data_IF_665825079909
#
_entry.id   IF_665825079909
#
_cell.length_a   1.000
_cell.length_b   1.000
_cell.length_c   1.000
_cell.angle_alpha   90.00
_cell.angle_beta   90.00
_cell.angle_gamma   90.00
#
_symmetry.space_group_name_H-M   'P 1'
#
loop_
_entity.id
_entity.type
_entity.pdbx_description
1 polymer ?
#
# COMPACT_ATOMS: atom_id res chain seq x y z
N UNK A 1 -1.31 29.75 11.02
CA UNK A 1 -1.32 31.00 10.99
C UNK A 1 -2.59 31.87 11.38
N UNK A 2 -2.98 32.89 11.68
CA UNK A 2 -4.27 33.66 11.72
C UNK A 2 -4.73 33.67 10.06
N UNK A 3 -5.95 34.42 10.01
CA UNK A 3 -6.28 34.88 8.49
C UNK A 3 -5.93 36.11 8.80
N UNK A 4 -5.40 37.07 9.89
CA UNK A 4 -5.49 38.39 9.17
C UNK A 4 -3.72 38.94 8.74
N UNK A 5 -3.04 37.23 9.53
CA UNK A 5 -1.94 37.84 8.89
C UNK A 5 -1.33 36.59 7.08
N UNK A 6 -2.72 36.21 6.53
CA UNK A 6 -2.68 36.17 5.43
C UNK A 6 -3.54 37.14 4.31
N UNK A 7 -4.30 38.09 4.80
CA UNK A 7 -4.97 38.33 4.07
C UNK A 7 -4.72 39.85 4.03
N UNK A 8 -3.65 40.41 4.11
CA UNK A 8 -3.62 42.02 4.81
C UNK A 8 -3.20 42.77 2.91
N UNK A 9 -4.01 42.88 2.09
CA UNK A 9 -3.72 43.79 1.25
C UNK A 9 -2.01 44.76 0.79
N UNK A 10 -1.59 45.17 1.94
CA UNK A 10 -0.69 45.89 1.52
C UNK A 10 0.79 45.64 1.82
N UNK A 11 0.57 44.09 2.14
CA UNK A 11 2.19 43.41 2.02
C UNK A 11 1.88 42.10 1.36
N UNK A 12 0.71 41.68 0.72
CA UNK A 12 0.25 41.07 -0.28
C UNK A 12 0.76 40.97 -2.14
N UNK A 13 1.40 42.51 -2.16
CA UNK A 13 2.25 42.50 -3.33
C UNK A 13 3.58 42.56 -3.55
N UNK A 14 3.93 41.74 -2.71
CA UNK A 14 5.41 41.59 -2.45
C UNK A 14 6.29 40.05 -2.48
N UNK A 15 4.98 39.12 -1.85
CA UNK A 15 5.08 38.02 -2.04
C UNK A 15 3.98 37.00 -3.30
N UNK A 16 4.18 35.60 -3.60
CA UNK A 16 3.18 35.01 -4.59
C UNK A 16 2.95 34.53 -3.58
N UNK A 17 1.24 34.84 -3.24
CA UNK A 17 0.14 34.08 -2.42
C UNK A 17 -0.31 32.38 -2.69
N UNK A 18 0.29 32.48 -3.79
CA UNK A 18 -0.30 30.62 -4.05
C UNK A 18 0.19 30.22 -4.70
N UNK A 19 -0.11 28.78 -5.40
CA UNK A 19 0.79 27.96 -5.96
C UNK A 19 -0.10 27.15 -6.36
N UNK A 20 -0.09 26.55 -7.42
CA UNK A 20 -0.75 25.13 -8.25
C UNK A 20 0.63 24.36 -9.08
N UNK A 21 0.56 22.94 -8.51
CA UNK A 21 2.06 22.35 -8.65
C UNK A 21 3.38 22.92 -8.85
N UNK A 22 3.50 23.91 -7.45
CA UNK A 22 4.50 24.44 -7.53
C UNK A 22 4.69 25.87 -8.26
N UNK A 23 3.83 26.11 -9.23
CA UNK A 23 3.99 27.41 -9.89
C UNK A 23 3.29 28.32 -9.34
N UNK A 24 4.24 29.83 -8.68
CA UNK A 24 3.57 30.67 -7.58
C UNK A 24 2.89 31.72 -8.80
N UNK A 25 1.33 31.86 -8.07
CA UNK A 25 0.62 32.84 -8.83
C UNK A 25 0.01 34.38 -7.53
N UNK A 26 -0.30 35.18 -8.04
CA UNK A 26 -1.09 35.97 -6.92
C UNK A 26 -2.66 35.78 -7.03
N UNK A 27 -3.39 35.66 -6.44
CA UNK A 27 -5.07 35.43 -6.33
C UNK A 27 -6.04 36.74 -6.08
N UNK A 28 -6.37 37.32 -7.16
CA UNK A 28 -7.43 38.04 -7.00
C UNK A 28 -8.55 38.32 -5.79
N UNK A 29 -9.09 37.31 -6.57
CA UNK A 29 -10.75 37.24 -6.31
C UNK A 29 -10.82 35.44 -6.18
N UNK A 30 -11.76 35.14 -5.52
CA UNK A 30 -12.18 33.61 -5.02
C UNK A 30 -13.79 33.51 -4.74
N UNK A 31 -13.98 32.86 -5.61
CA UNK A 31 -15.32 32.02 -5.24
C UNK A 31 -15.75 30.55 -4.92
N UNK A 32 -16.29 30.65 -4.13
CA UNK A 32 -16.72 28.90 -4.17
C UNK A 32 -18.20 28.71 -4.25
N UNK A 33 -18.27 27.94 -5.03
CA UNK A 33 -19.67 27.35 -5.41
C UNK A 33 -19.60 25.86 -4.88
N UNK A 34 -21.12 25.78 -3.61
CA UNK A 34 -21.37 24.41 -3.01
C UNK A 34 -22.68 24.33 -2.54
N UNK A 35 -22.94 23.16 -1.84
CA UNK A 35 -24.86 23.30 -1.03
C UNK A 35 -24.72 21.81 -1.39
N UNK A 36 -26.34 21.50 -1.53
CA UNK A 36 -26.85 20.57 -1.83
C UNK A 36 -27.41 20.02 -3.35
N UNK A 37 -26.94 18.98 -4.00
CA UNK A 37 -28.03 19.18 -5.43
C UNK A 37 -29.23 19.09 -5.22
N UNK A 38 -30.11 19.62 -5.69
CA UNK A 38 -31.71 19.48 -5.55
C UNK A 38 -31.97 19.53 -7.05
N UNK A 39 -32.99 18.62 -7.27
CA UNK A 39 -33.31 17.85 -8.66
C UNK A 39 -35.24 18.86 -8.27
N UNK A 40 -35.14 19.83 -8.66
CA UNK A 40 -36.48 20.47 -9.00
C UNK A 40 -37.40 20.12 -9.90
N UNK A 41 -38.48 19.31 -9.79
CA UNK A 41 -39.27 19.52 -10.83
C UNK A 41 -40.52 20.21 -10.59
N UNK A 42 -41.05 21.43 -11.88
CA UNK A 42 -42.05 22.04 -11.61
C UNK A 42 -42.94 21.12 -12.87
N UNK A 43 -44.40 21.38 -12.04
CA UNK A 43 -45.48 20.54 -12.94
C UNK A 43 -46.23 22.32 -13.41
N UNK A 44 -47.07 22.03 -14.43
CA UNK A 44 -47.39 23.26 -15.47
C UNK A 44 -48.89 23.43 -14.11
N UNK A 45 -49.07 24.75 -14.19
CA UNK A 45 -50.11 25.62 -13.80
C UNK A 45 -50.31 25.08 -12.07
N UNK A 46 -49.68 24.66 -11.53
CA UNK A 46 -49.37 24.45 -10.19
C UNK A 46 -48.33 25.01 -9.72
N UNK A 47 -48.45 25.53 -8.24
CA UNK A 47 -47.22 26.66 -7.65
C UNK A 47 -46.40 25.77 -6.89
N UNK A 48 -46.42 24.42 -6.43
CA UNK A 48 -45.84 24.07 -5.53
C UNK A 48 -44.82 22.48 -6.61
N UNK A 49 -43.55 22.82 -5.87
CA UNK A 49 -42.13 22.10 -6.84
C UNK A 49 -42.21 21.02 -6.07
N UNK A 50 -42.05 19.87 -6.40
CA UNK A 50 -41.28 18.97 -5.80
C UNK A 50 -39.73 18.66 -6.31
N UNK A 51 -39.17 18.29 -4.64
CA UNK A 51 -37.84 18.70 -4.72
C UNK A 51 -36.83 17.44 -4.39
N UNK A 52 -36.46 17.13 -5.24
CA UNK A 52 -35.49 15.32 -5.17
C UNK A 52 -33.71 15.60 -4.90
N UNK A 53 -34.01 15.78 -3.53
CA UNK A 53 -32.37 15.83 -2.84
C UNK A 53 -31.48 14.46 -3.21
N UNK A 54 -30.74 14.84 -4.36
CA UNK A 54 -29.76 14.02 -4.79
C UNK A 54 -28.33 13.87 -4.55
N UNK A 55 -28.08 14.72 -2.66
CA UNK A 55 -26.90 14.49 -1.83
C UNK A 55 -26.02 16.25 -1.74
N UNK A 56 -24.77 15.89 -1.50
CA UNK A 56 -24.14 16.82 -1.90
C UNK A 56 -23.09 17.39 -3.24
N UNK A 57 -23.61 18.73 -3.17
CA UNK A 57 -22.98 19.37 -4.49
C UNK A 57 -21.58 19.13 -4.82
N UNK A 58 -20.78 19.03 -5.59
CA UNK A 58 -19.35 19.13 -6.06
C UNK A 58 -18.70 20.35 -5.74
N UNK A 59 -18.05 20.96 -4.18
CA UNK A 59 -17.65 22.29 -4.30
C UNK A 59 -16.33 22.61 -5.33
N UNK A 60 -16.93 23.66 -6.39
CA UNK A 60 -16.47 24.49 -7.36
C UNK A 60 -16.08 25.61 -6.65
N UNK A 61 -14.41 25.86 -7.16
CA UNK A 61 -14.22 26.70 -6.80
C UNK A 61 -13.46 27.75 -7.91
N UNK A 62 -14.19 28.87 -8.50
CA UNK A 62 -13.59 29.83 -9.35
C UNK A 62 -12.28 30.70 -8.79
N UNK A 63 -11.11 30.73 -9.70
CA UNK A 63 -10.09 31.30 -8.97
C UNK A 63 -10.44 32.17 -10.06
N UNK A 64 -9.83 33.69 -9.75
CA UNK A 64 -9.06 34.56 -10.37
C UNK A 64 -7.62 35.02 -9.87
N UNK A 65 -6.99 34.50 -10.74
CA UNK A 65 -5.29 34.45 -10.78
C UNK A 65 -4.68 35.51 -12.05
N UNK A 66 -3.68 36.66 -11.15
CA UNK A 66 -3.06 37.25 -11.80
C UNK A 66 -1.54 37.20 -11.49
N UNK A 67 -0.94 36.82 -13.21
CA UNK A 67 1.09 37.13 -13.27
C UNK A 67 0.92 38.20 -13.35
N UNK A 68 2.20 38.85 -12.09
CA UNK A 68 2.67 40.49 -12.56
C UNK A 68 4.24 40.08 -12.51
N UNK A 69 4.90 40.87 -13.38
CA UNK A 69 6.43 40.29 -13.33
C UNK A 69 7.00 40.91 -14.67
N UNK A 70 8.23 40.99 -14.46
CA UNK A 70 9.49 41.53 -15.75
C UNK A 70 8.88 40.25 -16.75
N UNK A 71 9.32 38.86 -16.24
CA UNK A 71 8.96 38.10 -16.67
C UNK A 71 7.76 37.19 -16.79
N UNK A 72 6.78 38.06 -16.80
CA UNK A 72 5.44 37.67 -16.69
C UNK A 72 4.88 36.46 -18.00
N UNK A 73 5.63 36.24 -18.47
CA UNK A 73 4.69 35.80 -19.99
C UNK A 73 5.96 34.48 -19.73
N UNK A 74 6.59 34.31 -19.35
CA UNK A 74 7.53 32.88 -18.85
C UNK A 74 6.52 32.22 -17.37
N UNK A 75 6.20 32.90 -16.76
CA UNK A 75 5.24 32.56 -15.63
C UNK A 75 4.23 32.14 -15.74
N UNK A 76 3.58 33.02 -16.59
CA UNK A 76 2.16 32.70 -17.18
C UNK A 76 2.20 31.40 -18.16
N UNK A 77 3.21 31.02 -19.09
CA UNK A 77 3.08 29.75 -20.01
C UNK A 77 3.55 29.12 -18.87
N UNK A 78 4.18 29.00 -17.85
CA UNK A 78 4.53 27.62 -16.97
C UNK A 78 3.00 27.34 -16.00
N UNK A 79 2.23 28.53 -15.54
CA UNK A 79 1.19 28.09 -14.60
C UNK A 79 0.05 27.91 -16.27
N UNK A 80 0.08 28.12 -17.35
CA UNK A 80 -1.18 27.53 -18.05
C UNK A 80 -0.69 25.83 -18.48
N UNK A 81 0.59 25.70 -18.60
CA UNK A 81 1.20 24.22 -18.90
C UNK A 81 1.09 23.62 -17.44
N UNK A 82 1.12 23.82 -16.59
CA UNK A 82 0.28 23.08 -15.09
C UNK A 82 -1.14 23.13 -15.04
N UNK A 83 -1.53 23.99 -15.38
CA UNK A 83 -3.22 23.54 -15.60
C UNK A 83 -3.83 22.77 -16.69
N UNK A 84 -3.27 22.63 -17.87
CA UNK A 84 -3.53 22.02 -18.65
C UNK A 84 -3.00 20.68 -18.90
N UNK A 85 -1.64 20.07 -17.98
CA UNK A 85 -1.02 18.68 -17.20
C UNK A 85 -2.41 18.27 -16.36
N UNK A 86 -2.98 16.84 -17.28
CA UNK A 86 -3.35 15.82 -16.92
C UNK A 86 -3.35 15.79 -15.19
N UNK A 87 -4.54 14.83 -14.45
CA UNK A 87 -4.50 14.81 -13.53
C UNK A 87 -4.71 15.35 -12.05
N UNK A 88 -4.75 15.65 -10.85
CA UNK A 88 -4.76 16.09 -9.48
C UNK A 88 -3.78 16.94 -9.67
N UNK A 89 -3.97 18.21 -9.07
CA UNK A 89 -2.42 19.02 -8.51
C UNK A 89 -2.34 19.11 -7.53
N UNK A 90 -1.65 19.97 -6.48
CA UNK A 90 -1.45 20.35 -5.51
C UNK A 90 -1.68 21.84 -6.09
N UNK A 91 -2.92 22.52 -4.99
CA UNK A 91 -3.38 23.92 -4.53
C UNK A 91 -3.05 24.60 -3.22
N UNK A 92 -2.01 25.52 -3.09
CA UNK A 92 -1.89 26.23 -2.10
C UNK A 92 -2.68 27.32 -2.27
N UNK A 93 -3.76 27.87 -1.75
CA UNK A 93 -4.51 29.27 -1.98
C UNK A 93 -4.52 29.54 -0.41
N UNK A 94 -4.35 30.71 -0.21
CA UNK A 94 -4.43 32.00 1.25
C UNK A 94 -5.35 31.68 2.01
N UNK A 95 -7.14 31.44 1.43
CA UNK A 95 -8.24 31.10 2.14
C UNK A 95 -8.00 29.88 2.24
N UNK A 96 -7.73 28.87 1.27
CA UNK A 96 -8.49 27.62 1.15
C UNK A 96 -7.17 26.23 1.79
N UNK A 97 -6.15 27.05 2.51
CA UNK A 97 -5.06 26.05 2.90
C UNK A 97 -4.54 25.24 1.25
N UNK A 98 -3.75 24.16 1.31
CA UNK A 98 -3.43 23.46 1.38
C UNK A 98 -4.59 22.22 0.67
N UNK A 99 -4.73 21.72 -0.95
CA UNK A 99 -6.06 21.38 -1.39
C UNK A 99 -5.30 20.39 -2.24
N UNK A 100 -5.67 19.21 -2.73
CA UNK A 100 -5.85 18.56 -4.17
C UNK A 100 -6.96 18.90 -4.90
N UNK A 101 -7.16 19.05 -5.81
CA UNK A 101 -7.87 19.73 -6.60
C UNK A 101 -7.63 19.29 -8.33
N UNK A 102 -8.34 18.97 -8.67
CA UNK A 102 -8.92 18.85 -10.47
C UNK A 102 -9.27 19.92 -11.46
N UNK A 103 -8.86 20.14 -12.28
CA UNK A 103 -9.00 21.56 -13.40
C UNK A 103 -10.65 21.32 -13.64
N UNK A 104 -11.32 21.60 -13.43
CA UNK A 104 -12.71 21.47 -13.92
C UNK A 104 -13.32 21.90 -15.39
N UNK A 105 -12.96 23.30 -15.55
CA UNK A 105 -13.30 24.15 -16.26
C UNK A 105 -11.68 24.16 -17.68
N UNK A 106 -11.88 25.25 -18.38
CA UNK A 106 -11.05 25.85 -19.47
C UNK A 106 -10.57 26.63 -18.80
N UNK A 107 -9.42 26.92 -18.59
CA UNK A 107 -8.83 28.55 -18.24
C UNK A 107 -8.97 29.40 -19.38
N UNK A 108 -9.82 30.97 -18.86
CA UNK A 108 -9.37 31.90 -19.74
C UNK A 108 -8.40 32.74 -19.52
N UNK A 109 -7.44 32.99 -19.77
CA UNK A 109 -6.28 34.14 -20.17
C UNK A 109 -6.80 35.45 -20.58
N UNK A 110 -6.77 36.52 -20.03
CA UNK A 110 -7.12 38.11 -20.26
C UNK A 110 -5.69 39.20 -20.24
N UNK A 111 -5.10 39.34 -21.40
CA UNK A 111 -4.13 40.76 -21.53
C UNK A 111 -4.73 41.60 -22.21
N UNK A 112 -4.38 42.96 -21.55
CA UNK A 112 -4.51 43.90 -22.51
C UNK A 112 -3.13 44.75 -22.90
N UNK A 113 -2.88 45.44 -23.89
CA UNK A 113 -2.25 46.35 -24.03
C UNK A 113 -1.78 47.77 -23.54
N UNK A 114 -3.42 48.48 -22.39
CA UNK A 114 -2.82 49.20 -21.48
C UNK A 114 -2.33 48.70 -20.16
N UNK A 115 -2.76 46.97 -20.05
CA UNK A 115 -2.42 46.97 -18.83
C UNK A 115 -0.71 45.84 -18.46
N UNK A 116 0.31 46.54 -19.81
CA UNK A 116 1.46 45.68 -19.59
C UNK A 116 1.78 45.13 -18.99
N UNK A 117 2.57 43.89 -18.56
CA UNK A 117 3.47 43.08 -17.85
C UNK A 117 2.35 42.32 -16.95
N UNK A 118 1.90 42.33 -17.24
CA UNK A 118 0.09 41.56 -16.19
C UNK A 118 -0.69 40.64 -17.25
N UNK A 119 -0.98 39.31 -16.37
CA UNK A 119 -2.09 38.38 -17.07
C UNK A 119 -2.66 37.83 -16.23
N UNK A 120 -3.51 38.07 -16.65
CA UNK A 120 -5.42 37.53 -15.35
C UNK A 120 -5.28 36.18 -16.10
N UNK A 121 -5.83 35.31 -15.25
CA UNK A 121 -5.93 33.92 -15.48
C UNK A 121 -7.24 33.47 -14.47
N UNK A 122 -8.61 33.19 -15.36
CA UNK A 122 -9.56 32.51 -14.62
C UNK A 122 -9.70 31.18 -14.68
N UNK A 123 -9.78 30.03 -13.35
CA UNK A 123 -9.76 29.19 -14.13
C UNK A 123 -10.88 28.36 -12.74
N UNK A 124 -11.46 26.92 -12.98
CA UNK A 124 -12.73 26.38 -12.12
C UNK A 124 -11.74 25.09 -11.77
N UNK A 125 -11.69 24.86 -10.58
CA UNK A 125 -11.24 23.72 -9.68
C UNK A 125 -12.18 22.91 -9.14
N UNK A 126 -12.42 21.68 -9.02
CA UNK A 126 -13.09 20.39 -8.05
C UNK A 126 -12.39 19.86 -6.79
N UNK A 127 -12.84 19.85 -5.80
CA UNK A 127 -12.03 19.01 -4.66
C UNK A 127 -12.02 17.22 -5.31
N UNK A 128 -10.33 17.15 -5.43
CA UNK A 128 -9.85 15.95 -6.25
C UNK A 128 -10.37 14.43 -5.08
N UNK A 129 -10.13 14.49 -3.75
CA UNK A 129 -10.65 13.95 -2.54
C UNK A 129 -11.40 13.04 -2.35
N UNK A 130 -12.94 13.71 -3.26
CA UNK A 130 -14.37 12.93 -3.66
C UNK A 130 -14.29 11.58 -3.98
N UNK A 131 -13.26 12.26 -5.89
CA UNK A 131 -13.38 11.20 -6.51
C UNK A 131 -12.46 9.83 -6.11
N UNK A 132 -11.04 9.99 -4.99
CA UNK A 132 -10.79 8.93 -4.93
C UNK A 132 -11.58 8.15 -2.98
N UNK A 133 -12.61 8.97 -3.07
CA UNK A 133 -13.90 8.36 -1.90
C UNK A 133 -14.46 7.66 -2.82
N UNK A 134 -15.49 8.21 -3.81
CA UNK A 134 -16.43 7.53 -4.25
C UNK A 134 -16.27 6.08 -5.01
N UNK A 135 -14.69 5.85 -5.80
CA UNK A 135 -14.13 4.57 -6.11
C UNK A 135 -14.40 3.38 -4.70
N UNK A 136 -14.78 3.80 -3.58
CA UNK A 136 -15.04 2.93 -2.61
C UNK A 136 -16.49 2.53 -2.52
N UNK A 137 -17.35 2.81 -3.28
CA UNK A 137 -18.60 2.25 -3.32
C UNK A 137 -18.25 0.83 -4.04
N UNK A 138 -18.49 0.46 -2.84
CA UNK A 138 -18.55 -1.77 -2.74
C UNK A 138 -18.34 -2.26 -1.34
N UNK A 139 -17.46 -3.41 -1.45
CA UNK A 139 -17.47 -3.93 -0.19
C UNK A 139 -15.94 -2.91 0.64
N UNK A 140 -16.39 -3.32 1.94
CA UNK A 140 -15.14 -2.52 2.41
C UNK A 140 -13.29 -2.62 2.10
N UNK A 141 -12.66 -2.40 1.93
CA UNK A 141 -11.51 -2.35 1.29
C UNK A 141 -10.80 -3.95 1.70
N UNK A 142 -10.84 -4.35 3.09
CA UNK A 142 -10.20 -6.06 3.52
C UNK A 142 -11.24 -6.27 2.58
N UNK A 143 -12.84 -6.20 2.65
CA UNK A 143 -13.61 -7.51 1.76
C UNK A 143 -12.94 -7.73 0.72
N UNK A 144 -13.42 -6.71 -0.14
CA UNK A 144 -12.52 -6.54 -1.44
C UNK A 144 -11.22 -7.50 -1.50
N UNK A 145 -10.51 -6.96 -1.04
CA UNK A 145 -9.38 -7.57 -0.82
C UNK A 145 -8.98 -9.06 -0.37
N UNK A 146 -9.66 -9.47 0.85
CA UNK A 146 -10.23 -11.09 0.69
C UNK A 146 -10.39 -11.55 -0.31
N UNK A 147 -11.52 -10.57 -1.04
CA UNK A 147 -12.19 -12.10 -2.33
C UNK A 147 -11.35 -11.70 -3.26
N UNK A 148 -10.67 -10.92 -3.65
CA UNK A 148 -9.21 -10.91 -4.83
C UNK A 148 -8.79 -12.28 -4.77
N UNK A 149 -7.93 -11.92 -3.54
CA UNK A 149 -6.90 -12.94 -3.01
C UNK A 149 -7.95 -14.52 -2.95
N UNK A 150 -8.54 -14.70 -2.94
CA UNK A 150 -9.62 -15.96 -3.05
C UNK A 150 -9.94 -16.44 -4.15
N UNK A 151 -9.93 -15.46 -4.84
CA UNK A 151 -10.46 -15.79 -6.41
C UNK A 151 -9.36 -16.06 -7.40
N UNK A 152 -7.86 -15.41 -6.83
CA UNK A 152 -6.64 -15.80 -7.95
C UNK A 152 -5.93 -17.43 -7.09
N UNK A 153 -6.18 -17.68 -5.59
CA UNK A 153 -6.46 -18.87 -5.20
C UNK A 153 -6.86 -20.00 -5.63
N UNK A 154 -8.15 -19.76 -6.12
CA UNK A 154 -9.34 -20.34 -7.44
C UNK A 154 -8.79 -20.85 -8.23
N UNK A 155 -8.53 -19.93 -9.39
CA UNK A 155 -7.82 -19.91 -10.69
C UNK A 155 -6.57 -20.51 -10.82
N UNK A 156 -5.52 -20.22 -9.70
CA UNK A 156 -4.44 -20.84 -9.63
C UNK A 156 -4.48 -22.28 -9.68
N UNK A 157 -5.51 -23.02 -8.50
CA UNK A 157 -5.54 -24.23 -8.65
C UNK A 157 -6.54 -24.30 -9.30
N UNK A 158 -7.46 -24.06 -10.17
CA UNK A 158 -8.21 -24.63 -11.50
C UNK A 158 -6.97 -24.83 -12.74
N UNK A 159 -6.22 -24.00 -13.10
CA UNK A 159 -5.11 -24.29 -13.63
C UNK A 159 -4.06 -24.99 -13.62
N UNK A 160 -3.91 -25.24 -12.60
CA UNK A 160 -3.09 -26.23 -11.73
C UNK A 160 -3.36 -27.82 -12.15
N UNK A 161 -4.46 -27.49 -11.67
CA UNK A 161 -5.99 -28.79 -11.65
C UNK A 161 -5.87 -29.55 -13.25
N UNK A 162 -5.82 -28.39 -14.38
CA UNK A 162 -5.80 -28.88 -15.94
C UNK A 162 -5.05 -29.30 -16.66
N UNK A 163 -3.70 -28.57 -16.05
CA UNK A 163 -2.20 -28.57 -16.90
C UNK A 163 -1.65 -30.10 -15.69
N UNK A 164 -1.82 -30.38 -14.53
CA UNK A 164 -1.07 -31.55 -13.79
C UNK A 164 -1.58 -33.37 -14.45
N UNK A 165 -2.65 -32.99 -15.25
CA UNK A 165 -3.69 -34.03 -15.17
C UNK A 165 -2.71 -35.85 -15.44
N UNK A 166 -1.41 -35.66 -16.13
CA UNK A 166 -0.79 -36.87 -15.99
C UNK A 166 0.45 -37.38 -15.48
N UNK A 167 0.74 -37.88 -14.73
CA UNK A 167 1.22 -38.21 -13.78
C UNK A 167 2.79 -38.05 -13.16
N UNK A 168 3.67 -38.32 -12.26
CA UNK A 168 4.37 -37.91 -11.53
C UNK A 168 5.78 -37.43 -11.96
N UNK A 169 6.50 -36.12 -11.98
CA UNK A 169 7.41 -35.68 -12.25
C UNK A 169 8.74 -34.85 -11.24
N UNK A 170 9.84 -35.37 -11.76
CA UNK A 170 10.86 -34.54 -10.53
C UNK A 170 10.82 -33.13 -10.50
N UNK A 171 9.83 -32.68 -11.18
CA UNK A 171 10.24 -31.08 -10.94
C UNK A 171 9.00 -31.01 -9.57
N UNK A 172 8.30 -31.64 -9.19
CA UNK A 172 7.24 -31.29 -8.37
C UNK A 172 7.90 -32.02 -6.76
N UNK A 173 8.82 -32.95 -6.73
CA UNK A 173 9.95 -33.46 -5.67
C UNK A 173 11.03 -32.09 -5.65
N UNK A 174 11.20 -31.24 -6.29
CA UNK A 174 11.64 -30.05 -6.61
C UNK A 174 11.13 -28.85 -5.51
N UNK A 175 10.07 -28.83 -5.71
CA UNK A 175 9.03 -27.56 -5.69
C UNK A 175 8.43 -27.83 -3.82
N UNK A 176 8.44 -29.33 -3.47
CA UNK A 176 8.34 -29.59 -2.51
C UNK A 176 9.28 -29.29 -1.88
N UNK A 177 10.97 -29.65 -2.18
CA UNK A 177 12.29 -29.32 -1.29
C UNK A 177 11.92 -28.07 -1.26
N UNK A 178 11.79 -27.04 -1.66
CA UNK A 178 11.64 -25.69 -1.74
C UNK A 178 11.00 -25.55 -0.80
N UNK A 179 9.78 -25.59 -0.86
CA UNK A 179 8.24 -24.85 -0.24
C UNK A 179 8.79 -26.25 1.50
N UNK A 180 9.80 -26.92 1.32
CA UNK A 180 10.63 -27.43 2.88
C UNK A 180 11.33 -26.27 3.07
N UNK A 181 12.42 -26.39 2.88
CA UNK A 181 13.12 -25.10 2.95
C UNK A 181 12.93 -23.76 3.42
N UNK A 182 11.56 -23.12 3.03
CA UNK A 182 11.05 -21.88 2.66
C UNK A 182 10.45 -22.09 4.33
N UNK A 183 9.76 -23.67 4.48
CA UNK A 183 9.61 -24.23 6.09
C UNK A 183 10.03 -24.12 7.51
N UNK A 184 11.69 -24.36 6.79
CA UNK A 184 12.39 -24.69 8.01
C UNK A 184 13.28 -23.23 8.04
N UNK A 185 13.50 -22.20 7.09
CA UNK A 185 13.40 -21.12 7.39
C UNK A 185 12.58 -20.15 7.86
N UNK A 186 11.31 -20.06 7.78
CA UNK A 186 10.26 -19.79 8.56
C UNK A 186 11.01 -20.25 9.69
N UNK A 187 10.70 -21.33 10.24
CA UNK A 187 11.04 -21.64 11.46
C UNK A 187 12.42 -21.23 12.55
N UNK A 188 13.35 -20.98 11.49
CA UNK A 188 14.38 -20.17 11.84
C UNK A 188 14.51 -18.45 12.18
N UNK A 189 13.76 -18.11 11.60
CA UNK A 189 13.21 -16.40 11.25
C UNK A 189 12.66 -16.51 12.36
N UNK A 190 11.52 -17.21 12.80
CA UNK A 190 10.83 -17.11 13.85
C UNK A 190 11.66 -17.35 15.47
N UNK A 191 12.41 -18.32 15.28
CA UNK A 191 13.14 -18.70 16.58
C UNK A 191 13.89 -17.11 16.33
N UNK A 192 14.40 -16.77 15.76
CA UNK A 192 15.49 -15.27 15.42
C UNK A 192 14.57 -14.17 16.26
N UNK A 193 13.29 -13.92 15.73
CA UNK A 193 12.57 -12.73 16.16
C UNK A 193 12.11 -12.64 17.19
N UNK A 194 12.02 -14.32 18.21
CA UNK A 194 11.64 -14.32 19.42
C UNK A 194 12.53 -14.48 20.10
N UNK A 195 13.25 -14.24 20.69
CA UNK A 195 13.83 -14.04 22.25
C UNK A 195 13.29 -14.71 23.26
N UNK A 196 11.75 -14.46 23.36
CA UNK A 196 10.39 -14.42 23.39
C UNK A 196 9.17 -15.13 23.19
N UNK A 197 8.97 -16.27 24.12
CA UNK A 197 7.65 -17.13 24.08
C UNK A 197 6.87 -17.97 22.87
N UNK A 198 7.62 -19.43 22.70
CA UNK A 198 6.17 -20.28 22.79
C UNK A 198 5.43 -20.84 21.98
N UNK A 199 4.26 -19.57 21.48
CA UNK A 199 3.36 -20.32 20.42
C UNK A 199 4.09 -19.73 18.82
N UNK A 200 4.79 -18.71 18.73
CA UNK A 200 5.35 -18.78 17.15
C UNK A 200 6.33 -19.80 17.08
N UNK A 201 6.90 -20.39 18.04
CA UNK A 201 7.85 -21.60 17.56
C UNK A 201 6.38 -22.80 17.49
N UNK A 202 5.16 -22.95 18.19
CA UNK A 202 4.44 -23.98 18.31
C UNK A 202 3.47 -23.81 16.16
N UNK A 203 3.46 -22.53 16.10
CA UNK A 203 2.92 -22.78 15.03
C UNK A 203 3.94 -22.71 13.46
N UNK A 204 5.09 -22.41 13.73
CA UNK A 204 6.33 -22.81 13.11
C UNK A 204 6.40 -24.26 13.18
N UNK A 205 6.36 -25.01 13.84
CA UNK A 205 6.53 -26.35 13.79
C UNK A 205 5.43 -26.95 13.23
N UNK A 206 4.28 -26.58 13.58
CA UNK A 206 2.70 -27.05 12.86
C UNK A 206 3.40 -26.86 11.12
N UNK A 207 3.37 -25.42 10.55
CA UNK A 207 3.45 -25.57 9.15
C UNK A 207 4.92 -26.47 8.49
N UNK A 208 6.10 -26.46 9.07
CA UNK A 208 7.19 -27.39 9.06
C UNK A 208 6.77 -28.55 9.11
N UNK A 209 5.60 -29.18 9.78
CA UNK A 209 5.23 -30.43 9.98
C UNK A 209 4.00 -30.72 8.64
N UNK A 210 3.47 -29.73 8.35
CA UNK A 210 2.52 -29.80 7.08
C UNK A 210 3.20 -29.85 5.94
N UNK A 211 4.52 -29.01 5.83
CA UNK A 211 5.02 -29.27 4.89
C UNK A 211 5.70 -30.66 4.55
N UNK A 212 6.26 -31.55 5.63
CA UNK A 212 6.82 -32.58 5.82
C UNK A 212 5.54 -33.43 5.63
N UNK A 213 4.71 -33.10 5.78
CA UNK A 213 2.96 -34.19 5.12
C UNK A 213 2.90 -34.06 4.27
N UNK A 214 2.99 -32.78 2.87
CA UNK A 214 2.76 -32.68 1.97
C UNK A 214 4.22 -33.37 1.38
N UNK A 215 4.85 -33.38 1.57
CA UNK A 215 6.53 -34.08 0.86
C UNK A 215 6.12 -35.24 0.76
N UNK A 216 5.32 -35.96 1.99
CA UNK A 216 5.69 -37.92 1.86
C UNK A 216 4.39 -37.93 0.99
N UNK A 217 3.32 -36.98 1.11
CA UNK A 217 1.99 -37.75 0.59
C UNK A 217 2.06 -37.00 -1.05
N UNK A 218 2.92 -36.80 -1.60
CA UNK A 218 2.96 -35.94 -2.81
C UNK A 218 2.70 -36.94 -4.17
N UNK A 219 3.67 -38.35 -3.64
CA UNK A 219 3.30 -39.05 -5.18
C UNK A 219 1.83 -40.08 -4.93
N UNK A 220 1.36 -39.87 -3.89
CA UNK A 220 -0.63 -40.07 -3.83
C UNK A 220 -0.97 -38.46 -4.23
N UNK A 221 -0.55 -37.30 -4.25
CA UNK A 221 -1.86 -36.18 -4.37
C UNK A 221 -1.04 -36.30 -5.96
N UNK A 222 -0.31 -35.93 -6.79
CA UNK A 222 -0.51 -35.93 -8.17
C UNK A 222 -1.24 -37.07 -8.36
N UNK A 223 -1.87 -38.06 -8.30
CA UNK A 223 -2.87 -38.43 -8.89
C UNK A 223 -4.33 -37.61 -8.68
N UNK A 224 -4.40 -36.53 -8.10
CA UNK A 224 -5.46 -35.46 -7.70
C UNK A 224 -5.11 -34.67 -7.35
N UNK A 225 -4.63 -33.66 -8.78
CA UNK A 225 -4.22 -32.51 -8.99
C UNK A 225 -5.09 -31.06 -8.07
N UNK A 226 -5.87 -30.99 -7.93
CA UNK A 226 -7.10 -30.45 -7.23
C UNK A 226 -6.51 -30.35 -5.79
N UNK A 227 -6.74 -31.73 -5.13
CA UNK A 227 -6.37 -31.76 -3.79
C UNK A 227 -4.79 -31.23 -3.76
N UNK A 228 -3.90 -31.58 -4.44
CA UNK A 228 -1.88 -31.30 -4.42
C UNK A 228 -2.22 -29.71 -4.18
N UNK A 229 -3.00 -29.05 -5.17
CA UNK A 229 -2.97 -27.67 -5.14
C UNK A 229 -3.79 -26.91 -3.83
N UNK A 230 -4.66 -27.62 -3.43
CA UNK A 230 -5.13 -27.09 -2.02
C UNK A 230 -4.64 -27.15 -0.60
N UNK A 231 -3.54 -28.34 -0.88
CA UNK A 231 -2.54 -28.99 0.29
C UNK A 231 -1.64 -27.59 0.19
N UNK A 232 -1.06 -27.32 -1.28
CA UNK A 232 0.30 -26.15 -1.40
C UNK A 232 -0.38 -25.09 -0.89
N UNK A 233 -1.40 -24.47 -1.50
CA UNK A 233 -2.04 -23.40 -0.84
C UNK A 233 -2.15 -23.49 0.49
N UNK A 234 -2.99 -23.95 1.38
CA UNK A 234 -2.85 -24.43 2.96
C UNK A 234 -1.44 -24.30 3.63
N UNK A 235 -0.25 -24.61 2.84
CA UNK A 235 0.62 -24.86 3.76
C UNK A 235 1.46 -23.48 3.57
N UNK A 236 1.68 -22.62 2.00
CA UNK A 236 1.71 -21.36 2.20
C UNK A 236 1.02 -20.58 3.16
N UNK A 237 -0.25 -20.79 3.22
CA UNK A 237 -1.11 -19.63 4.19
C UNK A 237 -0.49 -20.04 5.50
N UNK A 238 0.01 -21.15 6.05
CA UNK A 238 0.39 -21.80 7.27
C UNK A 238 1.44 -21.07 7.62
N UNK A 239 2.54 -21.52 6.45
CA UNK A 239 4.09 -20.34 6.41
C UNK A 239 3.93 -19.05 6.73
N UNK A 240 3.01 -18.39 6.14
CA UNK A 240 2.79 -17.38 6.28
C UNK A 240 2.02 -16.79 7.35
N UNK A 241 1.31 -17.44 7.79
CA UNK A 241 0.57 -17.25 9.31
C UNK A 241 1.15 -17.67 10.22
N UNK A 242 2.19 -18.32 10.26
CA UNK A 242 2.93 -18.70 11.48
C UNK A 242 3.44 -17.31 11.66
N UNK A 243 4.19 -16.53 11.38
CA UNK A 243 4.85 -15.47 11.46
C UNK A 243 3.60 -14.24 12.16
N UNK A 244 1.94 -14.34 11.39
CA UNK A 244 1.13 -13.65 12.00
C UNK A 244 0.35 -13.62 12.74
N UNK A 245 0.28 -14.85 13.80
CA UNK A 245 -0.33 -15.23 15.13
C UNK A 245 0.44 -13.64 15.93
N UNK A 246 -0.27 -13.24 16.99
CA UNK A 246 -0.27 -12.48 17.86
C UNK A 246 0.79 -12.93 19.09
N UNK A 247 0.84 -12.31 20.07
CA UNK A 247 1.63 -12.92 21.26
C UNK A 247 0.01 -13.95 21.93
N UNK A 248 0.79 -15.24 22.32
CA UNK A 248 -0.99 -16.35 22.80
C UNK A 248 -0.80 -15.51 24.05
N UNK A 249 -2.34 -15.09 24.10
CA UNK A 249 -2.36 -14.05 25.58
C UNK A 249 -2.55 -15.65 26.68
N UNK A 250 -1.96 -17.18 25.91
CA UNK A 250 -2.35 -18.23 26.85
C UNK A 250 -1.43 -18.71 27.11
N UNK A 251 -0.55 -19.31 27.59
CA UNK A 251 0.18 -21.19 27.65
C UNK A 251 -0.33 -22.05 26.65
N UNK A 252 0.02 -22.57 26.12
CA UNK A 252 -0.57 -23.66 25.10
C UNK A 252 -0.77 -24.95 25.96
N UNK A 253 0.46 -25.10 27.23
CA UNK A 253 0.73 -26.32 27.92
C UNK A 253 -0.77 -26.57 29.31
N UNK A 254 -0.46 -25.07 29.83
CA UNK A 254 -0.86 -24.99 30.98
C UNK A 254 -2.33 -24.15 30.59
N UNK A 255 -2.55 -23.44 29.91
CA UNK A 255 -3.94 -22.89 29.54
C UNK A 255 -4.16 -21.64 30.28
N UNK A 256 -3.17 -21.28 31.06
CA UNK A 256 -2.80 -20.05 31.83
C UNK A 256 -2.93 -18.90 30.73
N UNK A 257 -3.37 -17.45 31.19
CA UNK A 257 -3.03 -16.25 30.15
C UNK A 257 -1.52 -16.34 30.94
N UNK A 258 -1.12 -16.05 29.37
CA UNK A 258 0.13 -15.32 29.80
C UNK A 258 0.03 -14.06 30.31
N UNK A 259 0.82 -13.39 31.51
CA UNK A 259 0.87 -11.71 31.21
C UNK A 259 2.32 -11.38 29.91
N UNK A 260 1.36 -11.36 29.10
CA UNK A 260 1.72 -10.03 28.38
C UNK A 260 1.88 -8.62 28.97
N UNK A 261 2.84 -8.05 28.76
CA UNK A 261 3.18 -6.92 29.01
C UNK A 261 2.63 -6.58 27.15
N UNK A 262 1.63 -5.32 27.29
CA UNK A 262 0.83 -5.14 25.83
C UNK A 262 2.31 -4.90 24.72
N UNK A 263 2.25 -5.74 23.94
CA UNK A 263 3.57 -5.77 23.29
C UNK A 263 3.21 -4.63 22.50
N UNK A 264 4.61 -3.83 22.44
CA UNK A 264 4.63 -2.42 22.06
C UNK A 264 4.52 -2.60 20.61
N UNK A 265 3.61 -1.92 19.96
CA UNK A 265 3.42 -1.15 18.72
C UNK A 265 4.76 -1.53 17.80
N UNK A 266 5.88 -1.43 18.18
CA UNK A 266 6.88 -1.65 17.45
C UNK A 266 7.63 -2.54 17.10
N UNK A 267 7.91 -3.72 18.36
CA UNK A 267 8.17 -4.60 18.48
C UNK A 267 7.10 -5.85 17.17
N UNK A 268 6.01 -5.33 17.09
CA UNK A 268 5.50 -5.95 16.10
C UNK A 268 5.52 -5.73 14.59
N UNK A 269 6.58 -4.39 14.10
CA UNK A 269 6.92 -4.16 13.30
C UNK A 269 7.75 -5.27 12.28
N UNK A 270 8.62 -5.45 12.87
CA UNK A 270 9.56 -6.73 12.63
C UNK A 270 8.93 -8.03 12.09
N UNK A 271 7.44 -8.02 12.53
CA UNK A 271 7.02 -9.59 11.86
C UNK A 271 6.35 -8.91 10.35
N UNK A 272 5.71 -7.91 10.18
CA UNK A 272 5.36 -7.66 8.98
C UNK A 272 6.59 -7.87 7.73
N UNK A 273 7.80 -7.16 8.02
CA UNK A 273 9.08 -7.68 7.66
C UNK A 273 8.76 -8.90 7.22
N UNK A 274 9.12 -9.63 8.00
CA UNK A 274 9.54 -11.01 7.87
C UNK A 274 8.25 -12.24 7.19
N UNK A 275 7.12 -11.52 7.50
CA UNK A 275 5.75 -12.28 6.29
C UNK A 275 6.20 -11.44 4.89
N UNK A 276 6.39 -10.19 4.76
CA UNK A 276 5.95 -9.89 3.30
C UNK A 276 7.66 -10.85 2.54
N UNK A 277 9.02 -10.75 3.20
CA UNK A 277 10.06 -11.23 3.07
C UNK A 277 9.97 -12.70 2.73
N UNK A 278 9.63 -13.72 3.63
CA UNK A 278 9.27 -15.08 3.61
C UNK A 278 8.23 -15.34 2.03
N UNK A 279 6.81 -14.52 2.06
CA UNK A 279 6.11 -14.74 0.84
C UNK A 279 6.56 -14.32 -0.67
N UNK A 280 7.75 -13.16 -0.57
CA UNK A 280 8.21 -12.97 -1.67
C UNK A 280 8.78 -13.93 -2.27
N UNK A 281 9.90 -14.52 -1.30
CA UNK A 281 10.87 -15.72 -1.34
C UNK A 281 9.90 -16.91 -1.93
N UNK A 282 8.97 -17.18 -1.50
CA UNK A 282 7.52 -18.00 -2.08
C UNK A 282 7.72 -18.02 -3.26
N UNK A 283 7.48 -16.50 -3.69
CA UNK A 283 6.66 -16.26 -4.91
C UNK A 283 7.63 -16.28 -5.95
N UNK A 284 9.01 -16.27 -5.88
CA UNK A 284 10.16 -16.19 -6.66
C UNK A 284 10.31 -17.85 -6.57
N UNK A 285 10.13 -18.66 -5.89
CA UNK A 285 10.39 -20.08 -6.09
C UNK A 285 10.51 -20.97 -7.39
N UNK A 286 11.58 -21.50 -7.70
CA UNK A 286 11.48 -21.86 -9.29
C UNK A 286 11.40 -21.14 -10.86
N UNK A 287 11.54 -19.81 -10.29
CA UNK A 287 11.71 -19.34 -11.36
C UNK A 287 13.08 -19.56 -12.29
N UNK A 288 14.15 -19.75 -11.64
CA UNK A 288 15.42 -20.08 -11.94
C UNK A 288 15.65 -21.44 -11.99
N UNK A 289 14.68 -22.37 -12.66
CA UNK A 289 15.03 -23.72 -13.25
C UNK A 289 15.11 -24.31 -14.25
N UNK A 290 16.53 -24.84 -14.49
CA UNK A 290 17.20 -24.81 -15.68
C UNK A 290 15.54 -25.69 -16.92
N UNK A 291 16.03 -24.67 -18.09
CA UNK A 291 15.43 -25.32 -19.07
C UNK A 291 15.16 -26.84 -19.36
N UNK A 292 13.94 -27.32 -19.68
CA UNK A 292 13.32 -28.22 -20.15
C UNK A 292 13.80 -28.49 -21.95
N UNK A 293 14.35 -29.55 -21.84
CA UNK A 293 14.40 -29.62 -23.68
C UNK A 293 12.72 -30.59 -23.90
N UNK A 294 12.20 -29.35 -24.74
CA UNK A 294 11.27 -29.18 -25.28
C UNK A 294 10.71 -30.10 -26.71
N UNK A 295 12.13 -30.40 -27.12
CA UNK A 295 12.44 -31.61 -28.53
C UNK A 295 11.26 -32.58 -28.68
N UNK A 296 10.73 -33.44 -27.81
CA UNK A 296 10.61 -34.27 -27.21
C UNK A 296 9.10 -33.92 -26.67
N UNK A 297 7.98 -34.68 -27.10
CA UNK A 297 6.71 -35.13 -26.07
C UNK A 297 6.60 -35.12 -24.64
N UNK A 298 7.45 -35.84 -24.64
CA UNK A 298 7.81 -36.14 -22.92
C UNK A 298 8.04 -35.02 -22.13
N UNK A 299 9.43 -34.17 -22.81
CA UNK A 299 9.99 -32.61 -22.40
C UNK A 299 8.76 -31.58 -22.84
N UNK A 300 7.95 -31.47 -23.46
CA UNK A 300 6.75 -30.78 -23.70
C UNK A 300 5.90 -30.86 -22.37
N UNK A 301 5.36 -31.71 -22.32
CA UNK A 301 4.72 -32.35 -21.01
C UNK A 301 5.11 -31.82 -19.73
N UNK A 302 6.59 -31.85 -19.68
CA UNK A 302 7.27 -31.94 -18.33
C UNK A 302 7.50 -30.04 -18.35
N UNK A 303 7.63 -29.75 -19.32
CA UNK A 303 7.61 -27.85 -19.16
C UNK A 303 6.16 -27.54 -18.76
N UNK A 304 5.35 -27.93 -19.64
CA UNK A 304 4.09 -27.64 -18.86
C UNK A 304 3.95 -27.97 -17.85
N UNK A 305 3.53 -29.04 -17.24
CA UNK A 305 3.60 -29.15 -16.06
C UNK A 305 4.68 -28.79 -14.89
N UNK A 306 5.67 -28.39 -14.87
CA UNK A 306 6.25 -27.33 -14.05
C UNK A 306 6.33 -26.02 -14.53
N UNK A 307 5.61 -25.27 -15.32
CA UNK A 307 5.21 -23.97 -15.40
C UNK A 307 3.60 -24.13 -14.29
N UNK A 308 2.82 -25.13 -15.00
CA UNK A 308 2.02 -25.18 -13.87
C UNK A 308 1.89 -25.41 -12.72
N UNK A 309 3.10 -25.89 -12.44
CA UNK A 309 3.16 -25.47 -10.80
C UNK A 309 3.96 -24.37 -10.20
N UNK A 310 4.87 -23.66 -11.43
CA UNK A 310 5.71 -22.50 -10.82
C UNK A 310 4.52 -21.50 -10.19
N UNK A 311 3.14 -21.02 -11.32
CA UNK A 311 2.18 -20.90 -11.12
C UNK A 311 1.24 -20.88 -10.13
N UNK A 312 1.02 -22.15 -9.93
CA UNK A 312 0.35 -22.74 -8.66
C UNK A 312 1.00 -21.89 -7.23
N UNK A 313 2.21 -21.99 -7.50
CA UNK A 313 3.34 -21.52 -5.70
C UNK A 313 3.59 -20.12 -5.95
N UNK A 314 3.60 -19.66 -7.02
CA UNK A 314 3.93 -17.54 -7.43
C UNK A 314 2.54 -17.03 -6.92
N UNK A 315 1.16 -17.60 -7.78
CA UNK A 315 0.57 -16.67 -7.69
C UNK A 315 -0.45 -16.98 -6.42
N UNK A 316 -0.30 -18.63 -5.97
CA UNK A 316 -0.54 -18.80 -4.24
C UNK A 316 -0.28 -18.00 -3.56
N UNK A 317 1.46 -17.73 -3.35
CA UNK A 317 2.06 -16.95 -2.78
C UNK A 317 1.90 -15.29 -2.34
N UNK A 318 1.99 -14.77 -3.74
CA UNK A 318 1.38 -13.60 -4.14
C UNK A 318 -0.13 -13.05 -2.95
N UNK A 319 -1.22 -13.86 -3.72
CA UNK A 319 -2.32 -13.78 -3.15
C UNK A 319 -2.39 -13.94 -1.70
N UNK A 320 -1.64 -15.10 -1.07
CA UNK A 320 -1.84 -15.10 0.92
C UNK A 320 -0.74 -13.78 1.11
N UNK A 321 0.09 -13.41 0.11
CA UNK A 321 0.55 -11.90 0.92
C UNK A 321 -0.07 -10.64 0.64
N UNK A 322 -0.90 -10.94 -0.16
CA UNK A 322 -1.92 -9.77 -0.56
C UNK A 322 -3.19 -9.71 0.58
N UNK A 323 -3.30 -10.79 1.17
CA UNK A 323 -4.45 -11.47 2.49
C UNK A 323 -3.86 -11.24 3.68
N UNK A 324 -2.73 -11.27 4.03
CA UNK A 324 -1.97 -11.21 5.36
C UNK A 324 -1.82 -9.98 5.37
N UNK A 325 -1.68 -9.00 4.45
CA UNK A 325 -1.12 -7.14 4.64
C UNK A 325 -2.72 -6.88 5.40
N UNK A 326 -3.53 -7.62 5.56
CA UNK A 326 -4.98 -7.22 6.21
C UNK A 326 -4.72 -6.65 8.04
N UNK A 327 -3.82 -7.80 8.33
CA UNK A 327 -3.69 -8.27 9.33
C UNK A 327 -2.24 -7.86 9.96
N UNK A 328 -1.03 -7.71 8.90
CA UNK A 328 0.32 -7.11 9.25
C UNK A 328 -0.22 -5.70 9.60
N UNK A 329 0.86 -5.54 11.02
CA UNK A 329 1.21 -4.29 11.97
C UNK A 329 2.42 -3.32 11.44
N UNK A 330 1.33 -2.40 10.33
CA UNK A 330 2.83 -1.44 9.72
C UNK A 330 2.96 -0.25 10.52
N UNK A 331 4.13 0.25 10.88
CA UNK A 331 4.51 1.02 11.60
C UNK A 331 4.92 2.53 11.37
N UNK A 332 4.83 2.54 10.01
CA UNK A 332 5.09 3.81 8.87
C UNK A 332 4.29 3.82 7.83
N UNK A 333 4.04 4.93 7.59
CA UNK A 333 3.50 5.18 5.70
C UNK A 333 4.71 4.59 5.13
N UNK A 334 5.84 4.85 5.10
CA UNK A 334 7.10 4.19 4.17
C UNK A 334 7.35 2.96 4.28
N UNK A 335 6.85 2.00 5.53
CA UNK A 335 6.55 0.70 5.33
C UNK A 335 5.75 0.13 4.51
N UNK A 336 4.50 1.00 4.42
CA UNK A 336 3.25 0.11 3.65
C UNK A 336 3.46 0.77 2.74
N UNK A 337 3.93 1.72 2.21
CA UNK A 337 4.33 2.07 0.42
C UNK A 337 5.19 1.19 -0.07
N UNK A 338 5.96 0.69 0.52
CA UNK A 338 7.31 -0.08 0.42
C UNK A 338 6.80 -1.72 0.29
N UNK A 339 5.82 -1.93 1.18
CA UNK A 339 5.27 -3.26 0.65
C UNK A 339 4.18 -3.18 -0.72
N UNK A 340 3.36 -2.19 -0.56
CA UNK A 340 2.64 -1.97 -1.71
C UNK A 340 3.74 -2.11 -3.22
N UNK A 341 4.84 -1.13 -3.03
CA UNK A 341 5.56 -1.19 -4.52
C UNK A 341 5.98 -2.45 -4.68
N UNK A 342 6.20 -3.54 -3.68
CA UNK A 342 6.86 -4.91 -3.83
C UNK A 342 5.92 -5.68 -4.17
N UNK A 343 4.86 -5.41 -3.87
CA UNK A 343 3.88 -6.34 -3.97
C UNK A 343 3.04 -6.16 -5.50
N UNK A 344 3.28 -4.51 -5.95
CA UNK A 344 2.91 -4.17 -7.69
C UNK A 344 4.17 -5.16 -8.23
N UNK A 345 4.89 -4.89 -8.20
CA UNK A 345 6.08 -5.12 -9.04
C UNK A 345 6.31 -6.68 -8.92
N UNK A 346 6.02 -7.57 -8.13
CA UNK A 346 5.20 -8.93 -8.08
C UNK A 346 4.48 -9.11 -8.91
N UNK A 347 3.43 -8.34 -8.83
CA UNK A 347 1.92 -9.03 -9.38
C UNK A 347 2.53 -8.73 -10.97
N UNK A 348 3.17 -7.08 -11.35
CA UNK A 348 3.68 -7.33 -12.78
C UNK A 348 4.66 -8.05 -13.41
N UNK A 349 5.59 -8.15 -13.08
CA UNK A 349 6.67 -9.72 -13.31
C UNK A 349 5.98 -11.23 -13.18
N UNK A 350 4.86 -11.29 -12.45
CA UNK A 350 3.43 -12.22 -12.74
C UNK A 350 2.49 -11.90 -14.13
N UNK A 351 2.38 -11.12 -14.61
CA UNK A 351 1.39 -10.69 -15.65
C UNK A 351 2.42 -11.14 -16.99
N UNK A 352 3.65 -11.18 -16.89
CA UNK A 352 4.34 -11.23 -18.33
C UNK A 352 4.19 -12.92 -18.23
N UNK A 353 4.35 -13.76 -17.38
CA UNK A 353 3.74 -15.13 -17.32
C UNK A 353 2.52 -15.97 -17.79
N UNK A 354 1.26 -15.12 -17.00
CA UNK A 354 0.50 -15.45 -16.97
C UNK A 354 -0.67 -15.77 -17.60
N UNK A 355 -1.66 -16.76 -17.52
CA UNK A 355 -2.34 -16.67 -18.36
C UNK A 355 -4.20 -16.17 -18.88
N UNK A 356 -4.84 -16.10 -19.59
CA UNK A 356 -5.29 -15.35 -19.78
C UNK A 356 -6.44 -15.05 -18.65
N UNK A 357 -6.71 -16.60 -17.86
CA UNK A 357 -7.56 -16.77 -16.63
C UNK A 357 -6.79 -16.06 -15.67
N UNK A 358 -5.64 -15.94 -15.37
CA UNK A 358 -5.20 -15.36 -14.59
C UNK A 358 -4.80 -13.72 -14.83
N UNK A 359 -4.97 -13.13 -15.88
CA UNK A 359 -4.90 -11.41 -16.12
C UNK A 359 -6.04 -11.05 -15.37
N UNK A 360 -7.07 -11.52 -15.35
CA UNK A 360 -8.38 -10.94 -14.86
C UNK A 360 -7.90 -10.46 -12.91
N UNK A 361 -8.18 -11.87 -12.60
CA UNK A 361 -7.47 -12.11 -11.20
C UNK A 361 -6.29 -11.12 -10.63
N UNK A 362 -5.25 -11.43 -11.74
CA UNK A 362 -4.07 -10.55 -11.11
C UNK A 362 -4.63 -8.67 -10.94
N UNK A 363 -5.10 -8.30 -12.11
CA UNK A 363 -5.56 -6.77 -12.16
C UNK A 363 -6.65 -6.78 -11.11
N UNK A 364 -7.45 -6.96 -10.27
CA UNK A 364 -8.44 -7.25 -9.09
C UNK A 364 -7.69 -7.63 -7.94
N UNK A 365 -6.51 -7.93 -7.96
CA UNK A 365 -6.04 -8.44 -6.70
C UNK A 365 -5.10 -6.80 -7.01
N UNK A 366 -4.20 -6.94 -7.77
CA UNK A 366 -3.83 -5.31 -7.79
C UNK A 366 -3.95 -4.21 -7.46
N UNK A 367 -5.37 -3.45 -7.83
CA UNK A 367 -6.64 -2.67 -7.46
C UNK A 367 -6.57 -2.69 -6.32
N UNK A 368 -7.14 -4.38 -4.95
CA UNK A 368 -7.59 -4.17 -3.81
C UNK A 368 -6.74 -3.83 -2.94
N UNK A 369 -5.52 -4.59 -3.34
CA UNK A 369 -4.11 -4.23 -2.57
C UNK A 369 -4.03 -2.76 -2.64
N UNK A 370 -3.88 -2.37 -3.92
CA UNK A 370 -3.27 -0.86 -3.96
C UNK A 370 -4.36 0.06 -2.54
N UNK A 371 -5.77 -0.07 -2.76
CA UNK A 371 -6.82 0.93 -2.05
C UNK A 371 -6.66 0.46 -0.80
N UNK A 372 -6.15 -1.17 -0.26
CA UNK A 372 -5.96 -1.20 1.18
C UNK A 372 -4.86 -0.36 2.21
N UNK A 373 -3.96 -0.95 1.07
CA UNK A 373 -2.15 -0.47 1.16
C UNK A 373 -2.11 1.35 1.22
N UNK A 374 -2.67 1.76 0.91
CA UNK A 374 -2.63 3.17 0.75
C UNK A 374 -3.40 3.95 1.55
N UNK A 375 -4.86 3.05 2.10
CA UNK A 375 -5.90 3.38 3.02
C UNK A 375 -5.63 3.30 4.78
N UNK A 376 -4.57 2.25 4.89
CA UNK A 376 -3.62 2.23 6.00
C UNK A 376 -2.36 2.97 6.47
N UNK A 377 -1.41 3.21 4.44
CA UNK A 377 -0.56 4.16 4.60
C UNK A 377 -0.94 5.58 5.18
N UNK A 378 -2.11 5.47 5.08
CA UNK A 378 -3.24 7.42 5.17
C UNK A 378 -2.81 7.48 6.44
N UNK A 379 -3.40 6.64 7.48
CA UNK A 379 -3.53 6.65 9.11
C UNK A 379 -2.04 6.72 9.52
N UNK A 380 -1.09 6.41 9.29
CA UNK A 380 0.56 5.57 9.95
C UNK A 380 1.22 7.27 9.94
N UNK A 381 2.40 7.24 10.56
CA UNK A 381 2.83 8.12 11.16
C UNK A 381 4.33 8.04 10.25
N UNK A 382 5.08 9.31 10.14
CA UNK A 382 5.92 9.62 8.98
C UNK A 382 7.19 8.87 9.27
N UNK A 383 7.98 7.97 8.50
CA UNK A 383 9.78 8.62 8.85
C UNK A 383 10.05 9.70 8.62
N UNK A 384 11.30 9.82 9.73
CA UNK A 384 11.94 11.34 9.46
C UNK A 384 12.64 10.99 10.53
N UNK A 385 14.39 11.92 10.05
CA UNK A 385 15.40 11.79 10.17
C UNK A 385 16.02 12.56 11.08
N UNK A 386 16.17 12.40 12.14
CA UNK A 386 16.86 13.11 13.54
C UNK A 386 18.23 12.97 13.82
N UNK A 387 18.96 14.25 13.99
CA UNK A 387 20.26 13.83 13.94
C UNK A 387 20.43 14.67 15.16
N UNK A 388 21.17 13.66 16.64
CA UNK A 388 21.24 13.41 17.69
C UNK A 388 22.19 14.58 17.85
N UNK A 389 21.54 15.74 18.49
CA UNK A 389 22.81 17.30 18.90
C UNK A 389 24.00 17.22 19.45
N UNK A 390 23.50 16.32 21.00
CA UNK A 390 24.20 16.34 22.11
C UNK A 390 24.52 14.52 22.92
N UNK A 391 25.92 13.68 23.08
CA UNK A 391 25.40 12.87 23.74
C UNK A 391 24.46 12.60 24.80
N UNK A 392 23.22 11.72 24.32
CA UNK A 392 22.16 11.83 25.12
C UNK A 392 21.69 10.24 25.37
N UNK A 393 20.92 9.82 26.57
CA UNK A 393 20.60 7.93 26.39
C UNK A 393 19.41 8.10 25.21
N UNK A 394 18.99 6.87 24.84
CA UNK A 394 18.14 6.83 23.88
C UNK A 394 16.53 7.16 24.66
N UNK A 395 16.37 7.21 25.79
CA UNK A 395 15.09 7.16 26.69
C UNK A 395 14.22 9.17 26.50
N UNK A 396 16.12 10.25 26.67
CA UNK A 396 16.38 11.11 26.49
C UNK A 396 16.17 11.53 25.11
N UNK A 397 16.26 11.17 24.23
CA UNK A 397 16.14 11.67 22.59
C UNK A 397 14.32 11.14 22.48
N UNK A 398 13.56 9.92 23.25
CA UNK A 398 12.66 9.54 22.56
C UNK A 398 11.54 10.39 23.88
N UNK A 399 12.24 11.30 24.77
CA UNK A 399 11.51 12.30 25.73
C UNK A 399 11.50 13.38 24.49
N UNK A 400 12.69 13.83 23.95
CA UNK A 400 12.66 15.36 23.30
C UNK A 400 11.77 15.30 22.05
N UNK A 401 11.59 14.19 21.43
CA UNK A 401 11.07 13.76 20.33
C UNK A 401 9.81 13.51 20.52
N UNK A 402 8.71 12.74 21.11
CA UNK A 402 7.77 12.02 21.01
C UNK A 402 6.87 12.73 22.42
N UNK A 403 7.72 12.90 23.34
CA UNK A 403 7.09 13.37 24.71
C UNK A 403 7.07 12.18 25.62
N UNK A 404 6.92 11.10 25.42
CA UNK A 404 7.05 9.79 26.12
C UNK A 404 8.72 9.09 26.37
N UNK A 405 8.89 9.08 27.08
CA UNK A 405 10.43 8.47 27.54
C UNK A 405 10.11 7.20 27.54
N UNK A 406 8.89 6.17 27.50
CA UNK A 406 8.95 5.21 27.23
C UNK A 406 9.14 4.52 25.24
N UNK A 407 9.35 5.57 24.36
CA UNK A 407 9.36 5.45 23.24
C UNK A 407 10.86 4.90 23.23
N UNK A 408 11.88 5.44 23.90
CA UNK A 408 13.32 5.03 23.73
C UNK A 408 13.32 3.70 23.81
N UNK A 409 12.85 2.59 23.86
CA UNK A 409 12.81 1.14 23.19
C UNK A 409 12.72 0.95 21.61
N UNK A 410 11.87 1.59 21.41
CA UNK A 410 10.86 2.01 20.21
C UNK A 410 12.53 2.65 19.06
N UNK A 411 12.74 3.34 19.92
CA UNK A 411 13.96 4.20 18.62
C UNK A 411 15.47 3.31 18.79
N UNK A 412 15.63 2.58 20.04
CA UNK A 412 16.74 1.45 20.32
C UNK A 412 16.49 0.66 19.21
N UNK A 413 15.14 -0.42 18.98
CA UNK A 413 15.06 -1.32 18.28
C UNK A 413 15.12 -1.06 16.39
N UNK A 414 14.78 0.25 16.14
CA UNK A 414 14.61 0.50 14.45
C UNK A 414 15.67 1.21 14.57
N UNK A 415 16.67 1.54 15.20
CA UNK A 415 18.05 2.03 14.71
C UNK A 415 19.25 1.32 15.32
N UNK A 416 18.64 0.03 15.46
CA UNK A 416 19.56 -0.86 16.02
C UNK A 416 20.79 -0.62 17.00
N UNK A 417 20.71 0.28 17.94
CA UNK A 417 21.62 1.26 18.57
C UNK A 417 21.78 0.08 19.76
N UNK A 418 23.59 0.25 19.44
CA UNK A 418 24.14 -0.74 20.63
C UNK A 418 24.09 -0.58 21.94
N UNK A 419 24.32 0.66 22.52
CA UNK A 419 24.53 1.41 23.70
C UNK A 419 23.29 2.01 24.11
N UNK A 420 21.82 1.73 24.17
CA UNK A 420 21.25 2.40 24.82
C UNK A 420 20.95 3.81 25.38
N UNK A 421 22.03 3.66 26.29
CA UNK A 421 22.38 4.52 26.94
C UNK A 421 23.59 5.90 26.91
N UNK A 422 24.10 5.32 25.89
CA UNK A 422 24.60 6.25 24.76
C UNK A 422 24.85 6.67 23.31
N UNK A 423 24.13 7.64 23.00
CA UNK A 423 24.02 7.31 22.14
C UNK A 423 24.54 8.68 21.30
N UNK A 424 25.73 8.77 20.38
CA UNK A 424 26.65 9.83 20.15
C UNK A 424 26.24 11.01 19.42
N UNK A 425 26.35 12.21 19.76
CA UNK A 425 25.96 13.23 18.79
C UNK A 425 26.78 12.86 17.57
N UNK A 426 25.54 13.80 16.45
CA UNK A 426 25.59 13.02 14.80
C UNK A 426 25.30 11.93 14.29
N UNK A 427 24.97 11.18 14.64
CA UNK A 427 24.22 9.60 14.69
C UNK A 427 22.74 10.42 14.09
N UNK A 428 22.38 9.67 12.42
CA UNK A 428 21.36 9.64 12.23
C UNK A 428 20.08 8.71 12.81
N UNK A 429 18.87 9.43 13.10
CA UNK A 429 18.29 7.93 13.65
C UNK A 429 17.12 8.17 13.04
N UNK A 430 16.25 7.26 12.73
CA UNK A 430 15.14 7.27 11.99
C UNK A 430 13.99 7.13 13.48
N UNK A 431 13.01 8.19 13.27
CA UNK A 431 12.20 8.56 14.18
C UNK A 431 11.09 8.64 13.50
N UNK A 432 10.00 8.63 14.10
CA UNK A 432 8.33 8.36 13.70
C UNK A 432 7.60 9.88 14.15
N UNK A 433 7.24 10.61 12.72
CA UNK A 433 6.85 11.92 12.93
C UNK A 433 4.84 11.64 13.06
N UNK A 434 4.25 12.03 14.45
CA UNK A 434 3.06 11.99 14.74
C UNK A 434 2.66 13.15 13.97
#
# INVERSE_FOLDING_TARGET
MPWEDRVQPDRALAEANASFRGVPFHVQTSELTGGRRLQVQHFIDEPQVDVQDSGRESDVWQIDAFVIGLDYDLERDALLSALSEGGPGKLVHPFYGERLVTISSPHVVHESTDAGGMAQVRFSCVDAAQRLQRDMVGPAPRERLAAAATAMLDVARAEASARMTDGVTLGVLGAIASLSAAADEAGAAIADAHATVGAALGTAVGASSEVRRLARFAPSLLSEPSRFATEVQTAIRLILGAYGTGEPTHDPLSGRPIRSTPAEPWRQAGRARAVLEAGFRLADLGHDAPAIDTSTTYGQREAARRTALHHLVRGSAIAALGQATLDLPFDSRNAAIDALTRLINALDAYVLEATDAELEVIADLRLSVTRHLLSVAATLPELTQYTVPVDAPALVIAYELYGDPRRGDELVARNRIQHPLFVRAGTVLEALRE
#
